data_IF_763902465430
#
_entry.id   IF_763902465430
#
_cell.length_a   1.000
_cell.length_b   1.000
_cell.length_c   1.000
_cell.angle_alpha   90.00
_cell.angle_beta   90.00
_cell.angle_gamma   90.00
#
_symmetry.space_group_name_H-M   'P 1'
#
loop_
_entity.id
_entity.type
_entity.pdbx_description
1 polymer ?
#
# COMPACT_ATOMS: atom_id res chain seq x y z
N UNK A 1 19.95 12.09 -0.32
CA UNK A 1 18.56 11.27 -0.61
C UNK A 1 18.22 10.33 0.77
N UNK A 2 17.03 11.22 1.37
CA UNK A 2 16.89 10.09 2.60
C UNK A 2 15.85 9.45 1.70
N UNK A 3 16.16 7.66 1.84
CA UNK A 3 15.54 7.06 1.58
C UNK A 3 14.62 6.28 3.03
N UNK A 4 13.04 6.02 2.41
CA UNK A 4 11.87 6.05 3.34
C UNK A 4 12.21 4.79 3.69
N UNK A 5 12.19 4.54 4.92
CA UNK A 5 12.41 2.69 5.40
C UNK A 5 11.22 1.81 4.69
N UNK A 6 11.30 0.87 4.22
CA UNK A 6 9.95 0.32 3.90
C UNK A 6 10.14 -0.75 4.29
N UNK A 7 8.63 -0.82 5.52
CA UNK A 7 8.58 -2.22 6.64
C UNK A 7 8.79 -3.71 5.86
N UNK A 8 8.94 -4.44 6.79
CA UNK A 8 9.43 -5.70 6.59
C UNK A 8 7.83 -6.42 6.13
N UNK A 9 7.31 -6.32 6.27
CA UNK A 9 6.53 -7.09 5.85
C UNK A 9 5.82 -7.22 4.65
N UNK A 10 6.47 -5.42 3.86
CA UNK A 10 6.20 -5.09 2.49
C UNK A 10 7.01 -5.56 1.73
N UNK A 11 8.17 -5.54 2.25
CA UNK A 11 9.52 -6.32 1.17
C UNK A 11 9.55 -7.86 1.44
N UNK A 12 8.89 -8.44 2.71
CA UNK A 12 8.95 -9.95 2.20
C UNK A 12 7.44 -10.52 2.30
N UNK A 13 6.73 -9.48 1.63
CA UNK A 13 5.28 -9.90 0.93
C UNK A 13 5.74 -10.80 -0.41
N UNK A 14 6.81 -10.61 -0.86
CA UNK A 14 6.79 -10.99 -2.75
C UNK A 14 6.26 -10.84 -3.47
N UNK A 15 5.70 -9.27 -3.25
CA UNK A 15 4.58 -8.71 -4.11
C UNK A 15 5.26 -7.56 -4.80
N UNK A 16 6.29 -7.07 -3.93
CA UNK A 16 7.25 -5.84 -4.72
C UNK A 16 8.87 -6.91 -5.11
N UNK A 17 8.84 -5.84 -6.43
CA UNK A 17 10.01 -6.59 -7.05
C UNK A 17 11.29 -4.80 -6.78
N UNK A 18 12.51 -5.34 -6.66
CA UNK A 18 13.47 -4.08 -6.52
C UNK A 18 13.24 -2.82 -6.93
N UNK A 19 12.79 -2.99 -8.42
CA UNK A 19 12.47 -1.50 -8.54
C UNK A 19 11.16 -0.67 -7.84
N UNK A 20 10.04 -1.64 -7.80
CA UNK A 20 9.04 -1.29 -7.15
C UNK A 20 9.56 -0.80 -5.20
N UNK A 21 10.06 -1.56 -4.75
CA UNK A 21 10.84 -0.83 -4.03
C UNK A 21 11.26 0.13 -3.66
N UNK A 22 12.10 0.46 -4.83
CA UNK A 22 12.80 1.28 -5.14
C UNK A 22 11.97 2.90 -4.98
N UNK A 23 11.47 2.83 -6.09
CA UNK A 23 9.98 3.65 -6.10
C UNK A 23 9.06 3.61 -5.19
N UNK A 24 8.63 3.12 -4.42
CA UNK A 24 8.24 3.50 -2.72
C UNK A 24 8.99 3.61 -1.78
N UNK A 25 10.49 3.49 -1.82
CA UNK A 25 11.17 3.97 -0.85
C UNK A 25 11.91 5.65 -1.39
N UNK A 26 11.22 5.83 -3.01
CA UNK A 26 11.61 7.47 -3.36
C UNK A 26 10.53 8.57 -2.47
N UNK A 27 9.23 8.09 -2.17
CA UNK A 27 8.36 8.99 -1.40
C UNK A 27 9.54 10.19 -0.57
N UNK A 28 8.88 11.15 -1.01
CA UNK A 28 9.34 12.39 -0.16
C UNK A 28 8.75 12.48 1.33
N UNK A 29 7.45 12.23 1.45
CA UNK A 29 6.38 12.43 2.77
C UNK A 29 5.90 11.32 3.06
N UNK A 30 5.81 10.40 3.63
CA UNK A 30 4.94 9.11 3.94
C UNK A 30 3.26 9.60 4.59
N UNK A 31 2.61 8.90 4.08
CA UNK A 31 0.99 9.31 4.51
C UNK A 31 1.03 9.68 6.01
N UNK A 32 -0.04 10.38 6.48
CA UNK A 32 -0.34 10.63 7.68
C UNK A 32 -1.61 9.28 8.51
N UNK A 33 -1.79 9.57 9.51
CA UNK A 33 -2.77 8.56 10.13
C UNK A 33 -4.03 8.55 9.29
N UNK A 34 -4.31 10.22 9.61
CA UNK A 34 -5.39 10.66 9.04
C UNK A 34 -5.80 10.73 7.51
N UNK A 35 -4.67 10.71 6.47
CA UNK A 35 -4.91 10.33 5.75
C UNK A 35 -5.24 8.65 4.97
N UNK A 36 -4.26 7.82 5.45
CA UNK A 36 -4.74 6.52 5.98
C UNK A 36 -6.02 6.30 6.34
N UNK A 37 -6.59 6.67 7.63
CA UNK A 37 -7.86 6.55 7.50
C UNK A 37 -8.98 6.90 7.11
N UNK A 38 -8.87 8.21 6.34
CA UNK A 38 -9.76 8.87 4.95
C UNK A 38 -9.44 7.71 3.99
N UNK A 39 -8.35 7.32 3.50
CA UNK A 39 -8.79 6.35 2.49
C UNK A 39 -9.25 4.91 2.76
N UNK A 40 -9.74 4.59 3.64
CA UNK A 40 -10.30 3.41 3.67
C UNK A 40 -11.73 3.87 3.82
N UNK A 41 -12.17 4.77 3.72
CA UNK A 41 -13.62 5.00 3.42
C UNK A 41 -13.84 5.65 1.94
N UNK A 42 -12.76 5.69 0.78
CA UNK A 42 -12.91 5.19 -0.51
C UNK A 42 -13.63 3.96 -1.09
N UNK A 43 -14.50 4.38 -1.68
CA UNK A 43 -15.32 3.80 -2.48
C UNK A 43 -14.92 2.33 -2.54
N UNK A 44 -13.92 2.70 -3.63
CA UNK A 44 -12.83 1.40 -4.44
C UNK A 44 -11.92 0.48 -2.89
N UNK A 45 -11.64 1.08 -2.26
CA UNK A 45 -11.02 0.44 -0.98
C UNK A 45 -11.99 -0.09 0.18
N UNK A 46 -13.21 0.56 0.01
CA UNK A 46 -13.83 -0.42 0.93
C UNK A 46 -14.93 -1.31 0.34
N UNK A 47 -15.03 -1.48 -1.57
CA UNK A 47 -15.58 -2.63 -2.08
C UNK A 47 -14.20 -3.58 -1.82
N UNK A 48 -12.93 -3.11 -1.70
CA UNK A 48 -12.07 -4.34 -1.57
C UNK A 48 -11.79 -4.86 -0.41
N UNK A 49 -12.15 -4.37 0.77
CA UNK A 49 -11.90 -4.65 1.94
C UNK A 49 -13.13 -5.57 2.57
N UNK A 50 -14.16 -5.01 2.33
CA UNK A 50 -15.22 -5.98 2.18
C UNK A 50 -15.67 -7.04 1.69
N UNK A 51 -14.82 -7.27 0.71
CA UNK A 51 -15.10 -8.51 -0.49
C UNK A 51 -14.06 -9.58 0.11
N UNK A 52 -13.34 -9.38 1.03
CA UNK A 52 -12.13 -9.65 1.92
C UNK A 52 -12.75 -10.35 3.91
N UNK A 53 -13.39 -9.73 3.77
CA UNK A 53 -14.37 -9.89 5.39
C UNK A 53 -14.49 -11.95 5.58
N UNK A 54 -13.35 -11.71 6.52
CA UNK A 54 -13.53 -13.43 7.10
C UNK A 54 -11.99 -14.14 6.74
N UNK A 55 -11.94 -13.60 5.31
CA UNK A 55 -10.37 -14.17 4.67
C UNK A 55 -9.03 -12.96 5.18
N UNK A 56 -8.44 -13.19 6.16
CA UNK A 56 -7.45 -11.85 6.44
C UNK A 56 -6.44 -11.91 5.27
N UNK A 57 -5.79 -13.22 5.59
CA UNK A 57 -4.22 -13.46 4.21
C UNK A 57 -4.73 -12.98 3.14
N UNK A 58 -6.20 -13.51 2.47
CA UNK A 58 -6.33 -13.07 1.03
C UNK A 58 -6.57 -11.53 1.04
N UNK A 59 -6.89 -10.83 1.96
CA UNK A 59 -7.36 -9.35 2.21
C UNK A 59 -6.11 -8.59 2.01
N UNK A 60 -5.05 -9.11 3.06
CA UNK A 60 -3.33 -8.36 3.38
C UNK A 60 -3.08 -8.59 1.49
N UNK A 61 -2.82 -9.76 0.87
CA UNK A 61 -2.45 -10.22 -0.31
C UNK A 61 -2.90 -8.91 -1.29
N UNK A 62 -3.91 -8.95 -1.80
CA UNK A 62 -5.36 -8.07 -2.25
C UNK A 62 -4.68 -6.51 -2.11
N UNK A 63 -5.21 -5.93 -0.91
CA UNK A 63 -4.48 -5.00 -0.51
C UNK A 63 -2.93 -4.68 -0.94
N UNK A 64 -1.85 -5.34 -0.89
CA UNK A 64 -0.51 -5.19 -1.29
C UNK A 64 -0.82 -5.08 -2.94
N UNK A 65 -1.79 -6.01 -3.58
CA UNK A 65 -1.49 -5.98 -4.77
C UNK A 65 -2.38 -4.97 -5.62
N UNK A 66 -3.41 -4.20 -5.02
CA UNK A 66 -3.80 -3.05 -5.39
C UNK A 66 -2.92 -1.95 -5.03
N UNK A 67 -2.07 -1.77 -3.74
CA UNK A 67 -0.82 -0.70 -3.90
C UNK A 67 -0.36 -0.69 -5.17
N UNK A 68 0.57 -1.73 -5.22
CA UNK A 68 0.76 -2.07 -6.18
C UNK A 68 0.64 -1.40 -7.47
N UNK A 69 -0.51 -1.73 -7.82
CA UNK A 69 -1.39 -0.73 -9.07
C UNK A 69 -1.18 0.75 -8.77
N UNK A 70 -1.35 1.49 -7.98
CA UNK A 70 -1.15 2.80 -7.19
C UNK A 70 0.21 2.98 -7.66
N UNK A 71 1.27 2.30 -7.31
CA UNK A 71 2.29 2.72 -7.32
C UNK A 71 3.18 2.70 -8.99
N UNK A 72 2.55 1.57 -9.48
CA UNK A 72 2.61 1.54 -11.09
C UNK A 72 1.96 2.90 -11.96
N UNK A 73 1.00 3.41 -11.38
CA UNK A 73 0.49 4.74 -12.11
C UNK A 73 1.07 6.05 -11.47
N UNK A 74 2.32 5.70 -10.44
CA UNK A 74 3.34 6.66 -9.88
C UNK A 74 2.44 7.14 -8.43
N UNK A 75 1.49 6.92 -8.57
CA UNK A 75 0.64 7.48 -7.02
C UNK A 75 1.23 6.60 -5.79
N UNK A 76 2.74 6.74 -5.37
CA UNK A 76 3.65 6.14 -4.80
C UNK A 76 2.96 6.57 -2.83
N UNK A 77 2.18 7.85 -3.13
CA UNK A 77 1.67 8.12 -1.63
C UNK A 77 0.34 7.27 -1.26
N UNK A 78 -0.78 7.01 -2.56
CA UNK A 78 -1.94 5.85 -2.13
C UNK A 78 -1.11 4.36 -2.20
N UNK A 79 -0.12 4.36 -2.97
CA UNK A 79 0.67 2.54 -2.73
C UNK A 79 0.82 2.49 -0.79
N UNK A 80 1.38 3.43 -0.44
CA UNK A 80 1.56 3.51 0.99
C UNK A 80 0.50 3.67 1.70
N UNK A 81 -0.44 4.66 1.66
CA UNK A 81 -1.41 4.41 2.45
C UNK A 81 -2.89 3.22 2.29
N UNK A 82 -2.48 2.43 1.16
CA UNK A 82 -3.03 1.22 0.64
C UNK A 82 -1.97 -0.09 1.50
N UNK A 83 -0.93 0.41 1.55
CA UNK A 83 -0.19 -1.06 2.14
C UNK A 83 -0.08 -0.87 4.01
N UNK A 84 -0.55 0.25 4.38
CA UNK A 84 -0.89 0.74 6.03
C UNK A 84 -1.80 0.51 6.40
N UNK A 85 -3.07 0.24 5.88
CA UNK A 85 -4.24 0.68 6.17
C UNK A 85 -4.35 -0.76 7.09
#
# INVERSE_FOLDING_TARGET
MQKTDIPSFITNSGIFNDSELEKLSSIEQLPTDQEIDAFKYDSEIQELLNAFIGDESTRITHQLLKAKDYLQRGEVKKAWMLALL
#
